data_IF_742138079144
#
_entry.id   IF_742138079144
#
_cell.length_a   1.000
_cell.length_b   1.000
_cell.length_c   1.000
_cell.angle_alpha   90.00
_cell.angle_beta   90.00
_cell.angle_gamma   90.00
#
_symmetry.space_group_name_H-M   'P 1'
#
loop_
_entity.id
_entity.type
_entity.pdbx_description
1 polymer ?
#
# COMPACT_ATOMS: atom_id res chain seq x y z
N UNK A 1 -14.97 -9.46 -24.60
CA UNK A 1 -14.63 -9.08 -23.68
C UNK A 1 -13.80 -8.61 -23.29
N UNK A 2 -13.95 -8.36 -23.58
CA UNK A 2 -13.22 -8.17 -22.87
C UNK A 2 -12.52 -8.54 -22.12
N UNK A 3 -12.88 -8.33 -21.43
CA UNK A 3 -12.76 -8.55 -21.06
C UNK A 3 -12.08 -8.95 -20.56
N UNK A 4 -12.46 -9.14 -21.04
CA UNK A 4 -11.36 -9.61 -20.78
C UNK A 4 -10.58 -9.31 -20.07
N UNK A 5 -10.23 -9.51 -20.76
CA UNK A 5 -9.50 -9.21 -20.53
C UNK A 5 -8.56 -8.42 -19.52
N UNK A 6 -9.26 -8.01 -19.23
CA UNK A 6 -9.06 -7.79 -18.45
C UNK A 6 -8.64 -8.54 -17.39
N UNK A 7 -8.79 -9.10 -17.26
CA UNK A 7 -8.34 -9.94 -17.22
C UNK A 7 -7.64 -10.42 -16.68
N UNK A 8 -7.24 -10.29 -17.19
CA UNK A 8 -6.20 -10.41 -17.47
C UNK A 8 -5.17 -10.09 -16.67
N UNK A 9 -5.40 -8.76 -17.05
CA UNK A 9 -4.22 -8.58 -15.90
C UNK A 9 -3.95 -8.76 -14.93
N UNK A 10 -4.63 -9.19 -14.36
CA UNK A 10 -5.08 -9.57 -13.57
C UNK A 10 -4.26 -10.44 -13.42
N UNK A 11 -3.62 -11.07 -14.13
CA UNK A 11 -3.44 -12.11 -14.45
C UNK A 11 -2.20 -11.99 -13.45
N UNK A 12 -1.58 -10.97 -13.55
CA UNK A 12 -0.70 -10.91 -12.81
C UNK A 12 -0.92 -11.76 -11.26
N UNK A 13 -1.81 -12.32 -11.14
CA UNK A 13 -2.70 -12.76 -9.93
C UNK A 13 -1.77 -12.40 -8.67
N UNK A 14 -0.83 -12.88 -9.07
CA UNK A 14 0.29 -13.12 -7.80
C UNK A 14 0.99 -11.09 -7.72
N UNK A 15 -0.05 -10.54 -8.92
CA UNK A 15 0.26 -9.02 -8.25
C UNK A 15 -0.77 -8.39 -7.59
N UNK A 16 -1.71 -9.11 -7.19
CA UNK A 16 -2.90 -8.61 -7.09
C UNK A 16 -2.65 -8.00 -5.48
N UNK A 17 -2.97 -6.43 -5.42
CA UNK A 17 -3.23 -6.08 -3.95
C UNK A 17 -3.89 -6.50 -2.71
N UNK A 18 -3.50 -6.50 -1.85
CA UNK A 18 -3.46 -7.18 -0.72
C UNK A 18 -4.95 -6.43 -0.45
N UNK A 19 -4.73 -5.40 -0.78
CA UNK A 19 -6.27 -4.31 -0.33
C UNK A 19 -7.49 -4.49 -1.49
N UNK A 20 -8.41 -4.96 -0.69
CA UNK A 20 -9.65 -5.22 -2.04
C UNK A 20 -10.50 -3.82 -2.17
N UNK A 21 -10.04 -3.17 -1.49
CA UNK A 21 -10.57 -1.98 -1.85
C UNK A 21 -9.98 -0.52 -1.06
N UNK A 22 -9.70 0.40 -1.75
CA UNK A 22 -9.18 1.47 -1.79
C UNK A 22 -10.05 2.49 -1.97
N UNK A 23 -10.49 3.36 -1.20
CA UNK A 23 -11.72 4.40 -0.96
C UNK A 23 -11.25 5.53 -1.72
N UNK A 24 -12.11 6.10 -2.43
CA UNK A 24 -11.33 7.52 -3.26
C UNK A 24 -11.36 8.50 -1.83
N UNK A 25 -10.03 9.37 -2.15
CA UNK A 25 -9.45 9.97 -1.08
C UNK A 25 -10.69 10.94 -0.32
N UNK A 26 -10.60 11.19 0.52
CA UNK A 26 -11.56 12.75 1.03
C UNK A 26 -10.83 13.68 2.01
N UNK A 27 -10.61 14.91 1.49
CA UNK A 27 -10.36 16.01 1.74
C UNK A 27 -10.77 16.78 3.14
N UNK A 28 -10.04 16.53 4.26
CA UNK A 28 -10.53 17.23 5.14
C UNK A 28 -10.08 18.40 5.23
N UNK A 29 -10.27 19.57 5.73
CA UNK A 29 -9.93 21.26 5.88
C UNK A 29 -9.75 21.35 8.06
N UNK A 30 -8.61 21.48 8.33
CA UNK A 30 -8.51 21.81 9.33
C UNK A 30 -8.70 22.79 10.31
N UNK A 31 -8.58 24.02 9.42
CA UNK A 31 -8.39 25.49 10.21
C UNK A 31 -7.01 25.47 9.48
N UNK A 32 -5.92 24.69 9.37
CA UNK A 32 -4.39 25.33 8.74
C UNK A 32 -3.91 24.48 7.91
N UNK A 33 -4.29 23.63 7.84
CA UNK A 33 -3.93 22.22 6.80
C UNK A 33 -4.83 21.51 6.33
N UNK A 34 -4.41 20.95 4.78
CA UNK A 34 -5.61 20.09 4.50
C UNK A 34 -5.18 18.83 4.53
N UNK A 35 -5.85 17.96 4.88
CA UNK A 35 -5.36 16.37 4.85
C UNK A 35 -6.37 15.66 4.05
N UNK A 36 -5.65 14.55 3.48
CA UNK A 36 -6.60 13.92 2.32
C UNK A 36 -6.19 11.98 2.86
N UNK A 37 -6.95 11.79 2.82
CA UNK A 37 -7.42 10.79 3.66
C UNK A 37 -7.94 9.61 2.92
N UNK A 38 -6.99 8.15 2.84
CA UNK A 38 -7.26 7.17 2.19
C UNK A 38 -7.70 6.13 3.40
N UNK A 39 -8.70 5.12 3.15
CA UNK A 39 -9.27 4.01 3.69
C UNK A 39 -8.54 2.88 3.35
N UNK A 40 -7.81 1.66 3.49
CA UNK A 40 -7.14 0.57 2.75
C UNK A 40 -7.89 -0.51 3.46
N UNK A 41 -8.83 -1.42 2.85
CA UNK A 41 -9.26 -2.50 3.47
C UNK A 41 -9.43 -3.48 2.40
N UNK A 42 -9.30 -4.88 3.01
CA UNK A 42 -9.51 -5.20 4.64
C UNK A 42 -8.43 -4.86 5.29
N UNK A 43 -8.34 -4.89 6.73
CA UNK A 43 -6.90 -4.49 7.59
C UNK A 43 -6.50 -5.90 7.65
N UNK A 44 -5.08 -5.98 7.34
CA UNK A 44 -4.15 -6.55 6.69
C UNK A 44 -3.65 -7.44 8.37
N UNK A 45 -2.94 -8.54 8.33
CA UNK A 45 -2.73 -9.45 9.46
C UNK A 45 -1.24 -8.47 9.83
N UNK A 46 -0.48 -8.57 10.94
CA UNK A 46 0.28 -7.77 11.31
C UNK A 46 0.28 -6.16 10.57
N UNK A 47 -0.61 -5.29 11.15
CA UNK A 47 -0.74 -3.99 10.31
C UNK A 47 0.39 -3.16 10.67
N UNK A 48 1.27 -3.28 11.69
CA UNK A 48 2.07 -2.04 12.01
C UNK A 48 2.99 -2.54 10.81
N UNK A 49 3.25 -3.92 10.76
CA UNK A 49 4.52 -4.23 9.79
C UNK A 49 3.84 -3.20 8.00
N UNK A 50 2.79 -3.31 8.04
CA UNK A 50 1.96 -2.85 6.96
C UNK A 50 2.57 -1.24 6.86
N UNK A 51 1.95 -0.56 8.36
CA UNK A 51 2.28 0.51 8.22
C UNK A 51 3.38 1.30 7.70
N UNK A 52 4.43 0.82 8.29
CA UNK A 52 5.96 0.64 8.42
C UNK A 52 6.62 0.67 6.81
N UNK A 53 5.79 -0.32 6.22
CA UNK A 53 6.48 -0.28 4.44
C UNK A 53 5.78 0.51 3.90
N UNK A 54 3.83 1.51 4.08
CA UNK A 54 3.52 2.02 3.58
C UNK A 54 4.12 3.48 3.26
N UNK A 55 4.95 3.45 5.23
CA UNK A 55 5.27 5.03 4.86
C UNK A 55 7.11 5.11 4.22
N UNK A 56 7.59 3.82 4.67
CA UNK A 56 9.01 3.63 3.76
C UNK A 56 8.44 4.39 2.30
N UNK A 57 8.06 3.08 1.45
CA UNK A 57 7.54 3.40 0.15
C UNK A 57 6.97 4.65 -0.70
N UNK A 58 6.24 5.45 1.00
CA UNK A 58 5.72 6.20 -0.03
C UNK A 58 7.25 7.63 0.02
N UNK A 59 7.50 7.69 0.85
CA UNK A 59 8.83 8.72 1.47
C UNK A 59 9.74 8.40 0.15
N UNK A 60 9.55 7.50 -1.03
CA UNK A 60 10.43 7.13 -1.75
C UNK A 60 9.74 7.45 -3.17
N UNK A 61 8.93 7.58 -3.36
CA UNK A 61 8.21 8.22 -4.51
C UNK A 61 8.01 9.61 -4.75
N UNK A 62 8.42 10.08 -3.84
CA UNK A 62 8.85 11.92 -3.89
C UNK A 62 10.07 12.07 -3.52
N UNK A 63 10.76 12.97 -4.03
CA UNK A 63 11.57 14.18 -3.29
C UNK A 63 11.44 14.78 -2.22
N UNK A 64 10.49 15.40 -1.50
CA UNK A 64 9.90 16.27 -0.78
C UNK A 64 8.66 15.74 -0.31
N UNK A 65 8.83 14.41 0.42
CA UNK A 65 7.20 13.59 0.79
C UNK A 65 7.03 14.38 1.54
N UNK A 66 5.35 14.76 1.74
CA UNK A 66 4.85 15.34 2.60
C UNK A 66 4.74 14.53 4.22
N UNK A 67 4.13 15.06 5.39
CA UNK A 67 3.89 14.48 6.63
C UNK A 67 2.75 13.64 6.19
N UNK A 68 3.04 12.08 6.51
CA UNK A 68 1.66 11.20 6.87
C UNK A 68 1.45 11.01 8.16
N UNK A 69 0.07 10.70 8.13
CA UNK A 69 0.12 9.61 9.75
C UNK A 69 -0.91 8.39 9.16
N UNK A 70 -0.31 7.64 9.38
CA UNK A 70 -0.76 6.33 8.79
C UNK A 70 -0.75 5.10 10.43
N UNK A 71 -1.97 4.67 10.37
CA UNK A 71 -2.65 4.36 11.60
C UNK A 71 -3.88 3.14 11.46
N UNK A 72 -4.37 2.67 12.40
CA UNK A 72 -5.22 1.66 11.83
C UNK A 72 -6.49 2.23 12.94
N UNK A 73 -7.60 2.28 11.80
CA UNK A 73 -9.02 2.37 12.70
C UNK A 73 -9.97 1.82 12.18
N UNK A 74 -10.57 1.43 13.16
CA UNK A 74 -11.69 -0.06 13.13
C UNK A 74 -10.76 -0.78 12.17
N UNK A 75 -11.46 -1.39 10.76
CA UNK A 75 -11.49 -2.14 10.43
C UNK A 75 -10.44 -1.97 8.90
N UNK A 76 -9.51 -0.85 9.05
CA UNK A 76 -8.87 -0.41 8.08
C UNK A 76 -7.63 0.20 8.36
N UNK A 77 -6.79 0.73 7.72
CA UNK A 77 -5.46 1.22 7.63
C UNK A 77 -5.79 2.55 7.01
N UNK A 78 -5.44 3.30 7.71
CA UNK A 78 -5.81 5.05 7.31
C UNK A 78 -4.30 5.71 6.80
N UNK A 79 -4.21 6.07 5.75
CA UNK A 79 -3.36 6.73 5.61
C UNK A 79 -3.59 8.42 5.23
N UNK A 80 -2.99 9.32 6.30
CA UNK A 80 -3.37 10.60 6.11
C UNK A 80 -2.23 11.27 5.58
N UNK A 81 -2.93 12.00 4.67
CA UNK A 81 -1.19 12.91 3.87
C UNK A 81 -1.89 14.65 3.91
N UNK A 82 -1.06 15.37 4.91
CA UNK A 82 -1.09 16.52 5.16
C UNK A 82 0.32 17.22 3.99
N UNK A 83 -1.19 18.28 3.74
CA UNK A 83 -1.00 19.03 2.74
C UNK A 83 -1.63 20.87 3.15
N UNK A 84 -0.72 21.70 2.21
CA UNK A 84 -1.17 23.64 2.19
C UNK A 84 -2.90 22.93 1.73
N UNK A 85 -3.45 24.22 1.96
CA UNK A 85 -4.74 24.21 1.63
C UNK A 85 -4.52 24.61 0.25
N UNK A 86 -3.23 25.51 0.05
CA UNK A 86 -3.15 26.06 -1.57
C UNK A 86 -2.71 24.70 -2.61
N UNK A 87 -2.52 23.65 -2.07
CA UNK A 87 -1.91 22.64 -2.83
C UNK A 87 -2.83 22.41 -4.28
N UNK A 88 -1.80 22.22 -5.73
CA UNK A 88 -2.64 22.31 -6.42
C UNK A 88 -3.31 21.08 -7.06
N UNK A 89 -3.77 21.06 -8.23
CA UNK A 89 -4.68 19.91 -8.79
C UNK A 89 -3.71 18.69 -9.23
N UNK A 90 -2.19 19.22 -9.82
CA UNK A 90 -1.53 18.97 -10.37
C UNK A 90 -0.33 18.03 -9.29
N UNK A 91 -0.29 18.66 -8.46
CA UNK A 91 0.56 18.21 -7.23
C UNK A 91 -0.47 17.28 -6.36
N UNK A 92 -1.29 17.18 -6.02
CA UNK A 92 -2.27 16.07 -5.50
C UNK A 92 -2.25 15.03 -6.42
N UNK A 93 -2.44 15.77 -7.92
CA UNK A 93 -2.29 13.85 -8.96
C UNK A 93 -0.99 12.83 -8.60
N UNK A 94 0.12 14.12 -8.03
CA UNK A 94 1.54 13.12 -8.27
C UNK A 94 1.24 12.36 -6.70
N UNK A 95 0.33 13.17 -5.93
CA UNK A 95 0.37 12.69 -4.56
C UNK A 95 -0.53 11.32 -4.01
N UNK A 96 -1.45 11.45 -4.79
CA UNK A 96 -2.36 10.04 -5.36
C UNK A 96 -1.68 9.28 -6.17
N UNK A 97 -0.66 9.18 -7.01
CA UNK A 97 -0.39 8.45 -7.66
C UNK A 97 1.37 7.86 -6.65
N UNK A 98 1.76 8.21 -5.93
CA UNK A 98 2.48 8.26 -4.95
C UNK A 98 2.34 6.87 -3.51
N UNK A 99 0.35 7.48 -3.15
CA UNK A 99 0.14 6.77 -2.41
C UNK A 99 -0.21 5.21 -2.94
N UNK A 100 -1.21 5.68 -4.06
CA UNK A 100 -1.02 4.08 -5.11
C UNK A 100 0.09 3.31 -5.18
N UNK A 101 0.89 3.84 -5.60
CA UNK A 101 2.33 3.31 -6.09
C UNK A 101 2.88 2.97 -4.38
N UNK A 102 2.78 3.31 -3.62
CA UNK A 102 3.14 2.69 -2.23
C UNK A 102 2.86 2.01 -1.77
N UNK A 103 1.14 1.79 -2.04
CA UNK A 103 0.55 0.83 -1.58
C UNK A 103 1.06 -0.57 -1.90
N UNK A 104 1.25 -0.75 -3.67
CA UNK A 104 1.22 -1.74 -4.13
C UNK A 104 2.97 -2.07 -4.01
N UNK A 105 4.10 -0.97 -3.89
CA UNK A 105 5.65 -1.71 -3.52
C UNK A 105 5.28 -2.42 -2.38
N UNK A 106 4.90 -1.96 -1.59
CA UNK A 106 4.76 -2.73 -0.14
C UNK A 106 4.26 -4.18 -0.09
N UNK A 107 2.95 -4.09 -0.96
CA UNK A 107 2.48 -5.17 -1.09
C UNK A 107 3.10 -6.29 -1.74
N UNK A 108 4.27 -5.85 -2.54
CA UNK A 108 4.78 -6.48 -3.68
C UNK A 108 6.50 -7.11 -2.17
N UNK A 109 6.66 -5.91 -1.76
CA UNK A 109 7.77 -6.34 -1.23
C UNK A 109 7.08 -7.31 0.04
N UNK A 110 6.18 -7.47 0.66
CA UNK A 110 5.87 -8.10 1.21
C UNK A 110 5.60 -9.23 0.82
N UNK A 111 5.31 -9.47 0.23
CA UNK A 111 5.25 -11.00 -0.84
C UNK A 111 6.15 -11.46 -0.83
N UNK A 112 7.04 -10.35 -1.94
CA UNK A 112 8.36 -11.24 -1.75
C UNK A 112 9.37 -12.27 -0.61
N UNK A 113 9.08 -11.31 0.34
CA UNK A 113 9.32 -11.70 1.77
C UNK A 113 9.41 -13.02 2.22
N UNK A 114 7.77 -13.47 1.68
CA UNK A 114 7.06 -14.40 2.09
C UNK A 114 7.13 -15.43 1.18
N UNK A 115 7.57 -15.03 0.08
CA UNK A 115 7.90 -16.74 -0.86
C UNK A 115 9.71 -16.72 -0.62
N UNK A 116 10.37 -16.02 -0.42
CA UNK A 116 11.74 -16.11 0.27
C UNK A 116 12.06 -16.98 1.15
N UNK A 117 11.17 -16.90 2.58
CA UNK A 117 10.74 -17.63 3.35
C UNK A 117 10.56 -18.86 3.36
N UNK A 118 9.50 -18.81 2.51
CA UNK A 118 8.93 -20.28 2.23
C UNK A 118 9.78 -21.15 1.73
N UNK A 119 10.57 -20.34 0.44
CA UNK A 119 11.58 -21.14 -0.33
C UNK A 119 12.41 -21.98 0.92
N UNK A 120 13.16 -21.32 1.76
CA UNK A 120 13.88 -22.02 2.62
C UNK A 120 13.61 -22.40 3.44
N UNK A 121 12.09 -22.60 3.65
CA UNK A 121 11.56 -23.70 4.97
C UNK A 121 11.48 -24.80 3.75
N UNK A 122 11.11 -24.75 3.21
CA UNK A 122 10.92 -26.03 2.10
C UNK A 122 12.06 -26.38 1.48
N UNK A 123 13.27 -26.17 1.40
CA UNK A 123 14.80 -26.96 1.99
C UNK A 123 15.00 -27.32 3.56
N UNK A 124 14.30 -27.03 4.46
CA UNK A 124 14.66 -27.20 5.56
C UNK A 124 13.60 -28.55 5.36
N UNK A 125 12.60 -28.37 5.34
CA UNK A 125 11.60 -30.06 5.26
C UNK A 125 12.20 -31.00 4.36
N UNK A 126 13.10 -30.70 3.66
CA UNK A 126 13.78 -31.78 2.02
C UNK A 126 14.86 -32.33 2.91
N UNK A 127 15.56 -31.52 4.04
CA UNK A 127 16.68 -32.18 4.98
C UNK A 127 16.09 -33.07 5.85
N UNK A 128 14.94 -33.36 6.37
CA UNK A 128 14.54 -33.81 7.06
C UNK A 128 14.13 -35.41 6.65
N UNK A 129 13.08 -34.95 5.37
CA UNK A 129 12.95 -36.14 4.42
C UNK A 129 13.85 -36.86 4.67
N UNK A 130 15.29 -36.28 3.84
CA UNK A 130 16.10 -37.14 3.76
C UNK A 130 17.30 -38.15 4.19
N UNK A 131 16.77 -37.62 5.75
CA UNK A 131 17.36 -37.86 6.58
C UNK A 131 16.58 -39.13 7.28
#
# INVERSE_FOLDING_TARGET
>A
MGEVADEQHDQSASARPFFSRTEAPIGVYNGEQAIIVYELRPLPPWPKYWIQALAKHFHRQLDQAPKVDISVVDDCIRFCVFVSPEVSVEDLCKLDNAVYNAVDSAGRAIEDQQTALNEKLDRVRQRRIIR
#
